data_IF_619061072161
#
_entry.id   IF_619061072161
#
_cell.length_a   1.000
_cell.length_b   1.000
_cell.length_c   1.000
_cell.angle_alpha   90.00
_cell.angle_beta   90.00
_cell.angle_gamma   90.00
#
_symmetry.space_group_name_H-M   'P 1'
#
loop_
_entity.id
_entity.type
_entity.pdbx_description
1 polymer ?
#
# COMPACT_ATOMS: atom_id res chain seq x y z
N UNK A 1 -9.31 -3.64 -19.05
CA UNK A 1 -8.69 -2.34 -18.67
C UNK A 1 -8.70 -2.43 -17.28
N UNK A 2 -7.88 -1.73 -16.44
CA UNK A 2 -8.12 -0.98 -15.52
C UNK A 2 -9.12 0.30 -14.98
N UNK A 3 -10.20 0.30 -14.31
CA UNK A 3 -11.33 1.14 -13.99
C UNK A 3 -10.46 2.05 -13.95
N UNK A 4 -11.31 3.62 -14.27
CA UNK A 4 -10.09 4.89 -14.34
C UNK A 4 -10.68 5.69 -12.99
N UNK A 5 -11.78 4.84 -12.09
CA UNK A 5 -12.22 5.75 -10.75
C UNK A 5 -10.45 4.62 -10.17
N UNK A 6 -10.18 3.86 -9.77
CA UNK A 6 -9.51 3.41 -9.46
C UNK A 6 -7.58 3.64 -9.67
N UNK A 7 -7.58 4.10 -11.16
CA UNK A 7 -6.69 4.35 -11.67
C UNK A 7 -6.40 5.81 -10.69
N UNK A 8 -6.83 6.36 -10.91
CA UNK A 8 -6.88 8.21 -10.32
C UNK A 8 -6.57 8.60 -9.06
N UNK A 9 -7.52 7.34 -8.28
CA UNK A 9 -6.77 6.81 -6.27
C UNK A 9 -6.14 6.95 -6.59
N UNK A 10 -5.30 5.23 -7.14
CA UNK A 10 -3.99 5.15 -6.85
C UNK A 10 -3.15 6.07 -7.40
N UNK A 11 -2.67 7.42 -7.91
CA UNK A 11 -1.95 8.37 -8.77
C UNK A 11 -2.37 9.38 -7.80
N UNK A 12 -3.28 9.57 -7.12
CA UNK A 12 -3.35 10.65 -6.54
C UNK A 12 -2.35 10.33 -5.26
N UNK A 13 -2.32 9.20 -4.45
CA UNK A 13 -1.78 8.53 -3.39
C UNK A 13 -0.16 8.47 -4.03
N UNK A 14 0.14 7.89 -5.31
CA UNK A 14 1.27 7.76 -5.22
C UNK A 14 1.94 9.54 -5.39
N UNK A 15 1.17 10.48 -6.21
CA UNK A 15 1.50 12.09 -5.76
C UNK A 15 2.08 12.00 -4.57
N UNK A 16 1.26 11.93 -3.50
CA UNK A 16 1.55 11.84 -2.12
C UNK A 16 2.90 11.63 -1.24
N UNK A 17 2.98 9.95 -1.88
CA UNK A 17 4.21 9.75 -1.33
C UNK A 17 5.37 9.82 -1.98
N UNK A 18 5.51 10.42 -3.21
CA UNK A 18 6.46 11.28 -4.06
C UNK A 18 6.98 12.05 -3.17
N UNK A 19 5.92 13.08 -2.87
CA UNK A 19 6.20 14.37 -1.84
C UNK A 19 6.75 13.84 -0.63
N UNK A 20 6.61 12.70 -0.12
CA UNK A 20 7.14 11.98 1.27
C UNK A 20 8.26 12.26 1.02
N UNK A 21 8.64 11.41 0.06
CA UNK A 21 10.09 10.77 -0.42
C UNK A 21 11.22 11.91 -1.16
N UNK A 22 10.66 12.68 -1.33
CA UNK A 22 11.34 13.99 -1.95
C UNK A 22 11.86 15.03 0.02
N UNK A 23 10.62 14.72 0.61
CA UNK A 23 10.92 15.11 2.07
C UNK A 23 11.76 14.92 2.79
N UNK A 24 11.39 13.43 2.40
CA UNK A 24 13.20 12.58 3.40
C UNK A 24 14.54 12.51 2.59
N UNK A 25 14.49 13.03 1.44
CA UNK A 25 16.06 13.31 0.97
C UNK A 25 15.92 14.57 1.64
N UNK A 26 15.15 15.60 1.68
CA UNK A 26 16.01 16.47 2.40
C UNK A 26 16.02 16.68 4.05
N UNK A 27 14.86 15.79 4.53
CA UNK A 27 15.37 15.74 5.85
C UNK A 27 16.56 15.05 6.20
N UNK A 28 17.13 14.13 5.72
CA UNK A 28 18.66 13.02 5.25
C UNK A 28 19.60 14.32 5.25
N UNK A 29 19.32 15.43 4.59
CA UNK A 29 20.53 16.07 3.78
C UNK A 29 20.64 17.31 4.63
N UNK A 30 19.70 17.62 5.52
CA UNK A 30 19.72 18.59 6.65
C UNK A 30 20.08 17.74 7.96
N UNK A 31 20.17 16.45 8.28
CA UNK A 31 20.94 15.93 9.33
C UNK A 31 19.82 15.62 10.25
N UNK A 32 18.51 15.85 10.16
CA UNK A 32 17.57 15.49 10.75
C UNK A 32 17.50 13.98 12.00
N UNK A 33 17.58 14.47 12.85
CA UNK A 33 16.74 13.20 13.97
C UNK A 33 16.58 11.88 13.41
N UNK A 34 17.09 11.02 13.71
CA UNK A 34 17.05 9.31 13.09
C UNK A 34 15.07 9.38 13.10
N UNK A 35 14.54 9.03 13.66
CA UNK A 35 13.11 9.44 14.85
C UNK A 35 12.51 9.79 13.83
N UNK A 36 12.76 11.42 13.90
CA UNK A 36 11.97 11.61 12.87
C UNK A 36 11.67 11.47 11.31
N UNK A 37 13.21 10.74 10.75
CA UNK A 37 13.50 10.27 9.49
C UNK A 37 12.26 9.07 9.32
N UNK A 38 12.09 8.06 10.21
CA UNK A 38 11.66 6.97 10.82
C UNK A 38 10.63 7.19 10.45
N UNK A 39 9.58 7.91 11.29
CA UNK A 39 7.81 8.53 11.40
C UNK A 39 7.91 8.53 10.04
N UNK A 40 8.55 9.70 9.06
CA UNK A 40 7.94 10.28 7.57
C UNK A 40 7.92 8.87 6.96
N UNK A 41 9.58 7.91 7.09
CA UNK A 41 9.63 6.76 6.62
C UNK A 41 8.42 6.23 6.39
N UNK A 42 7.53 5.73 7.74
CA UNK A 42 6.59 4.98 7.83
C UNK A 42 5.39 5.40 7.37
N UNK A 43 5.25 6.67 7.56
CA UNK A 43 4.33 7.22 6.61
C UNK A 43 4.31 7.43 4.85
N UNK A 44 5.72 7.01 4.48
CA UNK A 44 5.33 7.01 2.92
C UNK A 44 5.13 5.35 3.00
N UNK A 45 5.83 4.65 3.65
CA UNK A 45 5.66 3.23 3.86
C UNK A 45 3.74 3.04 3.53
N UNK A 46 3.18 3.24 4.41
CA UNK A 46 1.32 3.17 4.45
C UNK A 46 0.71 3.67 3.44
N UNK A 47 1.79 5.09 2.35
CA UNK A 47 0.96 5.39 1.25
C UNK A 47 1.26 4.49 0.23
N UNK A 48 2.20 3.42 0.01
CA UNK A 48 2.79 2.57 -0.85
C UNK A 48 1.56 1.07 -0.27
N UNK A 49 1.55 1.07 0.70
CA UNK A 49 0.48 0.02 1.09
C UNK A 49 -0.72 0.34 0.41
N UNK A 50 -1.16 1.04 0.77
CA UNK A 50 -2.47 1.33 0.37
C UNK A 50 -2.90 1.02 -1.25
N UNK A 51 -1.43 1.83 -1.77
CA UNK A 51 -1.94 1.77 -3.27
C UNK A 51 -1.70 -0.06 -3.28
N UNK A 52 -0.78 -0.79 -2.95
CA UNK A 52 -0.56 -2.41 -3.39
C UNK A 52 -2.19 -3.11 -3.09
N UNK A 53 -2.88 -2.67 -2.21
CA UNK A 53 -4.15 -3.19 -1.60
C UNK A 53 -5.40 -2.77 -3.27
N UNK A 54 -5.13 -1.56 -3.23
CA UNK A 54 -6.03 -1.36 -4.42
C UNK A 54 -5.65 -1.82 -5.58
N UNK A 55 -4.28 -2.02 -6.22
CA UNK A 55 -4.15 -2.68 -7.48
C UNK A 55 -4.13 -4.24 -7.03
N UNK A 56 -3.84 -4.83 -5.73
CA UNK A 56 -4.06 -6.38 -5.65
C UNK A 56 -6.14 -6.65 -5.89
N UNK A 57 -6.85 -5.96 -5.51
CA UNK A 57 -8.35 -5.89 -5.51
C UNK A 57 -8.43 -5.74 -7.00
N UNK A 58 -7.64 -4.68 -7.65
CA UNK A 58 -8.28 -5.06 -9.22
C UNK A 58 -7.42 -5.72 -9.86
N UNK A 59 -6.40 -6.49 -9.40
CA UNK A 59 -5.70 -7.68 -9.79
C UNK A 59 -6.67 -8.78 -9.65
N UNK A 60 -7.58 -9.21 -8.65
CA UNK A 60 -8.08 -10.34 -8.01
C UNK A 60 -9.47 -10.05 -8.72
N UNK A 61 -9.89 -9.36 -8.93
CA UNK A 61 -11.33 -9.02 -9.39
C UNK A 61 -11.17 -9.12 -11.31
N UNK A 62 -10.25 -9.03 -11.84
CA UNK A 62 -9.75 -8.85 -13.46
C UNK A 62 -9.51 -10.16 -13.67
N UNK A 63 -8.12 -11.07 -12.89
CA UNK A 63 -7.82 -12.06 -13.63
C UNK A 63 -8.00 -13.22 -13.10
N UNK A 64 -8.58 -13.54 -11.72
CA UNK A 64 -9.02 -14.22 -10.80
C UNK A 64 -10.12 -14.98 -11.28
N UNK A 65 -11.10 -13.97 -11.41
CA UNK A 65 -12.35 -13.67 -11.84
C UNK A 65 -12.68 -14.40 -13.28
N UNK A 66 -11.77 -13.71 -14.20
CA UNK A 66 -12.27 -14.10 -15.66
C UNK A 66 -12.44 -16.09 -15.59
N UNK A 67 -11.34 -16.46 -15.01
CA UNK A 67 -10.93 -18.10 -15.11
C UNK A 67 -11.15 -18.98 -14.15
N UNK A 68 -11.82 -18.38 -13.21
CA UNK A 68 -12.85 -18.62 -11.85
C UNK A 68 -14.03 -18.78 -11.80
N UNK A 69 -14.85 -19.12 -11.26
CA UNK A 69 -16.62 -19.06 -11.15
C UNK A 69 -16.26 -19.06 -9.43
N UNK A 70 -15.79 -18.30 -8.71
CA UNK A 70 -15.77 -18.27 -7.68
C UNK A 70 -17.34 -17.03 -7.12
N UNK A 71 -18.02 -17.69 -5.88
CA UNK A 71 -18.81 -16.82 -5.88
C UNK A 71 -18.51 -15.22 -5.20
N UNK A 72 -18.76 -14.20 -5.43
CA UNK A 72 -18.85 -13.22 -5.21
C UNK A 72 -18.40 -12.94 -3.89
N UNK A 73 -19.19 -13.41 -2.63
CA UNK A 73 -19.39 -13.57 -1.56
C UNK A 73 -17.60 -13.86 -1.03
N UNK A 74 -17.43 -15.01 -1.36
CA UNK A 74 -16.32 -15.84 -1.19
C UNK A 74 -14.45 -15.05 -1.74
N UNK A 75 -14.93 -14.06 -3.03
CA UNK A 75 -13.55 -13.09 -3.37
C UNK A 75 -13.88 -12.19 -2.11
N UNK A 76 -14.83 -11.45 -1.92
CA UNK A 76 -14.65 -10.38 -0.66
C UNK A 76 -14.27 -11.05 0.42
N UNK A 77 -14.60 -12.21 0.96
CA UNK A 77 -13.96 -12.24 2.43
C UNK A 77 -12.59 -12.99 1.94
N UNK A 78 -12.13 -13.07 0.97
CA UNK A 78 -10.35 -13.24 0.82
C UNK A 78 -10.01 -11.85 0.60
N UNK A 79 -10.24 -11.04 -0.06
CA UNK A 79 -9.62 -9.82 -0.05
C UNK A 79 -10.16 -8.64 1.01
N UNK A 80 -10.76 -9.23 2.19
CA UNK A 80 -11.17 -8.69 3.16
C UNK A 80 -9.91 -8.95 4.23
N UNK A 81 -9.93 -10.47 3.81
CA UNK A 81 -8.82 -11.26 4.79
C UNK A 81 -7.20 -10.79 4.66
N UNK A 82 -7.00 -10.73 3.45
CA UNK A 82 -5.70 -9.93 2.63
C UNK A 82 -5.35 -8.46 3.50
N UNK A 83 -6.41 -8.22 3.60
CA UNK A 83 -6.18 -6.33 3.71
C UNK A 83 -6.16 -6.45 5.39
N UNK A 84 -6.82 -7.76 5.92
CA UNK A 84 -6.60 -7.86 7.82
C UNK A 84 -5.16 -7.91 7.66
N UNK A 85 -4.24 -8.91 7.10
CA UNK A 85 -3.36 -9.53 6.75
C UNK A 85 -2.16 -8.33 6.43
N UNK A 86 -2.26 -7.73 5.68
CA UNK A 86 -1.31 -6.12 4.71
C UNK A 86 -1.29 -5.56 6.39
N UNK A 87 -2.57 -5.16 6.45
CA UNK A 87 -3.04 -3.96 7.63
C UNK A 87 -2.09 -4.49 9.52
N UNK A 88 -2.23 -5.67 9.36
CA UNK A 88 -1.54 -6.13 10.93
C UNK A 88 -1.11 -7.37 10.97
N UNK A 89 -0.81 -8.26 9.48
CA UNK A 89 0.48 -8.81 9.69
C UNK A 89 1.34 -9.23 9.19
N UNK A 90 1.90 -7.38 8.83
CA UNK A 90 3.19 -7.48 8.61
C UNK A 90 3.83 -6.85 10.22
N UNK A 91 4.49 -7.42 10.93
CA UNK A 91 5.19 -7.45 11.68
C UNK A 91 5.90 -6.66 11.81
N UNK A 92 6.41 -5.66 12.14
CA UNK A 92 7.83 -4.82 12.56
C UNK A 92 8.80 -6.15 12.54
N UNK A 93 9.41 -6.19 11.86
CA UNK A 93 10.98 -6.97 11.67
C UNK A 93 11.31 -6.86 12.62
N UNK A 94 11.65 -7.87 13.95
CA UNK A 94 12.19 -7.34 15.51
C UNK A 94 13.39 -7.48 15.05
N UNK A 95 14.14 -6.09 14.89
CA UNK A 95 15.58 -5.85 15.04
C UNK A 95 15.97 -6.50 16.14
N UNK A 96 17.09 -7.92 16.23
CA UNK A 96 17.11 -7.89 16.92
C UNK A 96 18.18 -6.59 17.72
N UNK A 97 18.52 -6.21 19.03
CA UNK A 97 19.14 -5.71 19.76
C UNK A 97 20.60 -5.61 19.44
#
# INVERSE_FOLDING_TARGET
MMDERHATEMIARLRRVEGQVRGLQRMIAQGRECEDVLTQLMAARSGLEQVSLLLLDTHVQRCLLRDCALPEETLRALLQTLRMWVRFGAPAAQLPD
#
